data_IF_419364794159
#
_entry.id   IF_419364794159
#
_cell.length_a   1.000
_cell.length_b   1.000
_cell.length_c   1.000
_cell.angle_alpha   90.00
_cell.angle_beta   90.00
_cell.angle_gamma   90.00
#
_symmetry.space_group_name_H-M   'P 1'
#
loop_
_entity.id
_entity.type
_entity.pdbx_description
1 polymer ?
#
# COMPACT_ATOMS: atom_id res chain seq x y z
N UNK A 1 -7.90 -27.41 -63.31
CA UNK A 1 -7.04 -26.55 -62.97
C UNK A 1 -7.34 -25.50 -62.35
N UNK A 2 -7.80 -25.07 -60.93
CA UNK A 2 -6.89 -25.74 -59.48
C UNK A 2 -5.69 -24.84 -59.53
N UNK A 3 -6.20 -24.29 -57.95
CA UNK A 3 -4.95 -23.24 -57.23
C UNK A 3 -5.08 -21.79 -57.01
N UNK A 4 -5.47 -21.12 -55.82
CA UNK A 4 -4.60 -21.53 -54.51
C UNK A 4 -5.40 -20.49 -53.91
N UNK A 5 -6.19 -19.91 -52.99
CA UNK A 5 -5.88 -18.75 -52.05
C UNK A 5 -5.64 -19.25 -50.91
N UNK A 6 -4.18 -19.06 -50.46
CA UNK A 6 -3.99 -19.29 -49.26
C UNK A 6 -4.81 -18.43 -47.82
N UNK A 7 -5.82 -18.27 -47.65
CA UNK A 7 -5.97 -17.49 -45.97
C UNK A 7 -5.05 -18.21 -45.15
N UNK A 8 -3.99 -17.28 -44.60
CA UNK A 8 -3.29 -17.19 -43.59
C UNK A 8 -3.79 -16.73 -42.43
N UNK A 9 -4.61 -17.61 -41.55
CA UNK A 9 -4.85 -17.78 -40.41
C UNK A 9 -3.74 -17.03 -39.55
N UNK A 10 -4.17 -16.05 -39.09
CA UNK A 10 -2.57 -15.25 -37.77
C UNK A 10 -3.92 -15.68 -36.66
N UNK A 11 -2.61 -16.63 -35.95
CA UNK A 11 -3.56 -17.04 -34.12
C UNK A 11 -4.25 -15.40 -33.11
N UNK A 12 -5.49 -15.17 -33.25
CA UNK A 12 -5.85 -14.38 -31.98
C UNK A 12 -4.61 -14.18 -31.29
N UNK A 13 -3.76 -12.88 -31.41
CA UNK A 13 -2.96 -12.36 -29.83
C UNK A 13 -3.38 -13.04 -28.72
N UNK A 14 -2.51 -13.87 -28.09
CA UNK A 14 -2.88 -14.02 -26.82
C UNK A 14 -3.00 -12.79 -25.98
N UNK A 15 -4.05 -11.93 -25.55
CA UNK A 15 -4.03 -10.91 -24.67
C UNK A 15 -3.87 -11.25 -23.97
N UNK A 16 -2.29 -10.44 -22.91
CA UNK A 16 -1.97 -10.56 -22.05
C UNK A 16 -2.39 -10.02 -20.99
N UNK A 17 -2.95 -10.87 -19.79
CA UNK A 17 -4.11 -10.29 -18.58
C UNK A 17 -3.63 -8.87 -18.62
N UNK A 18 -4.49 -7.80 -18.73
CA UNK A 18 -4.64 -6.32 -18.92
C UNK A 18 -3.28 -6.01 -17.60
N UNK A 19 -2.53 -5.33 -17.88
CA UNK A 19 -1.58 -4.64 -16.67
C UNK A 19 -2.67 -4.05 -16.01
N UNK A 20 -3.30 -3.98 -15.01
CA UNK A 20 -4.25 -3.11 -14.03
C UNK A 20 -3.55 -1.91 -14.32
N UNK A 21 -4.87 -1.01 -14.80
CA UNK A 21 -4.61 0.41 -15.04
C UNK A 21 -3.46 0.87 -13.28
N UNK A 22 -2.70 1.69 -13.59
CA UNK A 22 -1.96 2.62 -12.68
C UNK A 22 -2.72 3.73 -12.66
N UNK A 23 -3.19 3.77 -11.15
CA UNK A 23 -4.34 4.21 -10.56
C UNK A 23 -5.65 4.08 -10.80
N UNK A 24 -6.02 2.46 -10.02
CA UNK A 24 -7.31 2.41 -9.22
C UNK A 24 -7.12 2.80 -7.51
N UNK A 25 -6.71 4.39 -7.42
CA UNK A 25 -7.10 4.41 -6.37
C UNK A 25 -7.85 4.17 -5.64
N UNK A 26 -7.49 2.98 -4.43
CA UNK A 26 -8.91 2.68 -4.04
C UNK A 26 -9.16 3.45 -2.71
N UNK A 27 -10.88 4.51 -3.17
CA UNK A 27 -11.12 5.59 -2.61
C UNK A 27 -11.63 4.81 -1.50
N UNK A 28 -12.05 3.15 -1.42
CA UNK A 28 -12.67 2.53 -0.39
C UNK A 28 -12.05 2.90 1.10
N UNK A 29 -10.30 2.30 0.52
CA UNK A 29 -9.07 2.29 2.06
C UNK A 29 -9.09 3.72 2.60
N UNK A 30 -8.65 4.82 1.42
CA UNK A 30 -9.02 6.09 1.78
C UNK A 30 -10.00 6.75 2.96
N UNK A 31 -11.45 6.64 2.80
CA UNK A 31 -12.54 6.78 3.59
C UNK A 31 -12.56 6.03 5.12
N UNK A 32 -11.64 4.70 5.27
CA UNK A 32 -11.65 3.77 6.29
C UNK A 32 -9.78 4.63 7.03
N UNK A 33 -9.35 4.89 6.34
CA UNK A 33 -8.01 5.60 7.01
C UNK A 33 -8.09 6.77 8.06
N UNK A 34 -8.67 6.82 9.36
CA UNK A 34 -8.57 7.74 10.65
C UNK A 34 -7.22 7.41 11.22
N UNK A 35 -7.12 8.41 11.69
CA UNK A 35 -5.39 8.67 13.50
C UNK A 35 -6.25 6.86 14.12
N UNK A 36 -5.36 6.50 14.22
CA UNK A 36 -5.68 5.51 15.57
C UNK A 36 -6.08 4.21 14.32
N UNK A 37 -6.14 4.04 13.14
CA UNK A 37 -6.51 2.80 12.11
C UNK A 37 -5.11 2.36 12.79
N UNK A 38 -5.39 0.59 12.24
CA UNK A 38 -3.98 -0.32 11.95
C UNK A 38 -4.24 -0.77 10.59
N UNK A 39 -2.81 -0.28 9.95
CA UNK A 39 -2.32 -1.06 8.74
C UNK A 39 -1.49 -1.68 8.57
N UNK A 40 -1.18 -2.55 7.35
CA UNK A 40 -0.09 -3.21 7.22
C UNK A 40 0.36 -2.74 5.99
N UNK A 41 2.20 -2.60 5.75
CA UNK A 41 2.24 -2.26 4.50
C UNK A 41 2.71 -3.49 3.75
N UNK A 42 1.95 -2.98 2.73
CA UNK A 42 2.40 -4.44 1.48
C UNK A 42 4.19 -4.47 0.64
N UNK A 43 4.47 -3.10 0.59
CA UNK A 43 5.94 -3.31 0.19
C UNK A 43 6.45 -1.89 0.40
N UNK A 44 7.82 -1.70 1.26
CA UNK A 44 8.12 -0.70 1.54
C UNK A 44 8.74 -0.81 0.01
N UNK A 45 8.80 1.02 -0.06
CA UNK A 45 9.74 2.11 -1.22
C UNK A 45 11.19 1.73 -0.59
N UNK A 46 12.18 1.78 -2.16
CA UNK A 46 13.20 1.80 -1.15
C UNK A 46 13.76 3.30 -1.30
N UNK A 47 14.51 3.03 -0.33
CA UNK A 47 15.57 2.93 0.91
C UNK A 47 15.11 2.14 2.29
N UNK A 48 13.67 1.49 2.28
CA UNK A 48 13.55 1.33 3.62
C UNK A 48 13.28 -0.12 4.11
N UNK A 49 14.06 -0.74 5.07
CA UNK A 49 14.44 -1.70 5.61
C UNK A 49 13.20 -1.93 6.68
N UNK A 50 12.07 -3.15 6.57
CA UNK A 50 10.80 -2.83 7.66
C UNK A 50 11.01 -4.03 8.45
N UNK A 51 11.86 -3.76 9.42
CA UNK A 51 11.63 -4.89 10.63
C UNK A 51 10.25 -5.14 10.91
N UNK A 52 8.81 -4.35 10.41
CA UNK A 52 7.61 -5.01 10.84
C UNK A 52 7.34 -4.41 9.67
N UNK A 53 5.71 -5.71 9.34
CA UNK A 53 4.95 -4.89 8.17
C UNK A 53 3.57 -3.61 8.64
N UNK A 54 3.81 -3.97 10.41
CA UNK A 54 2.32 -3.54 10.64
C UNK A 54 2.96 -2.25 11.12
N UNK A 55 1.57 -1.05 11.23
CA UNK A 55 1.69 0.05 12.10
C UNK A 55 0.14 0.80 11.96
N UNK A 56 0.28 1.74 12.66
CA UNK A 56 -0.70 2.50 13.06
C UNK A 56 -0.80 3.82 12.15
N UNK A 57 -1.78 4.38 11.82
CA UNK A 57 -1.99 5.64 10.82
C UNK A 57 -2.05 6.78 12.14
N UNK A 58 -1.34 7.91 11.83
CA UNK A 58 -1.30 8.92 12.89
C UNK A 58 -2.01 10.30 12.21
N UNK A 59 -2.21 10.22 11.02
CA UNK A 59 -3.08 10.86 10.23
C UNK A 59 -2.99 10.85 9.15
N UNK A 60 -3.27 12.12 7.96
CA UNK A 60 -2.73 12.49 6.42
C UNK A 60 -1.31 13.08 6.81
N UNK A 61 -0.81 12.91 5.77
CA UNK A 61 0.53 13.78 5.44
C UNK A 61 0.37 14.85 4.73
N UNK A 62 1.24 15.57 4.11
CA UNK A 62 1.14 17.12 3.59
C UNK A 62 1.28 16.70 2.30
N UNK A 63 1.25 15.60 1.40
CA UNK A 63 1.10 15.58 0.44
C UNK A 63 -0.44 14.36 0.40
N UNK A 64 -0.98 14.53 -0.92
CA UNK A 64 -2.32 14.01 -1.42
C UNK A 64 -2.14 12.91 -1.66
N UNK A 65 -2.84 11.70 -0.97
CA UNK A 65 -2.92 10.32 -0.92
C UNK A 65 -1.94 9.42 -0.11
N UNK A 66 -1.00 10.37 0.76
CA UNK A 66 0.07 10.13 1.48
C UNK A 66 -0.63 9.87 3.64
N UNK A 67 0.02 8.62 3.86
CA UNK A 67 -0.77 8.86 5.53
C UNK A 67 1.03 9.10 6.24
N UNK A 68 0.71 9.06 7.77
CA UNK A 68 2.15 8.84 8.37
C UNK A 68 1.43 7.94 9.13
N UNK A 69 2.12 6.93 8.93
CA UNK A 69 2.87 5.33 9.96
C UNK A 69 3.32 5.20 10.90
N UNK A 70 3.14 5.25 12.01
CA UNK A 70 3.80 5.12 13.28
C UNK A 70 4.14 3.31 13.13
N UNK A 71 4.92 2.86 13.08
CA UNK A 71 5.23 1.17 12.76
C UNK A 71 5.58 0.82 14.44
N UNK A 72 5.30 -0.36 14.40
CA UNK A 72 5.08 -1.33 16.12
C UNK A 72 6.74 -1.42 16.31
N UNK A 73 8.08 -1.72 14.84
CA UNK A 73 9.02 -1.59 15.29
C UNK A 73 9.77 -0.68 14.19
N UNK A 74 10.76 -0.19 14.85
CA UNK A 74 11.92 1.14 14.08
C UNK A 74 11.88 0.23 12.85
N UNK A 75 11.86 0.79 11.35
CA UNK A 75 12.06 0.35 10.35
C UNK A 75 14.01 1.26 10.45
N UNK A 76 14.67 0.08 9.07
CA UNK A 76 16.24 0.83 8.62
C UNK A 76 16.25 2.01 7.15
N UNK A 77 16.22 2.72 7.64
CA UNK A 77 16.16 3.65 6.23
C UNK A 77 17.90 3.50 6.02
N UNK A 78 18.39 3.27 4.89
CA UNK A 78 19.28 3.22 4.46
C UNK A 78 19.50 4.53 3.45
N UNK A 79 20.81 5.45 4.35
CA UNK A 79 20.90 6.65 3.72
C UNK A 79 21.88 6.30 2.01
N UNK A 80 22.21 7.34 1.22
CA UNK A 80 22.63 7.01 0.27
C UNK A 80 24.74 7.05 0.76
N UNK A 81 24.73 7.42 1.75
CA UNK A 81 26.07 6.83 2.95
C UNK A 81 25.58 5.83 3.10
N UNK A 82 26.44 5.25 3.93
CA UNK A 82 27.05 4.14 4.31
C UNK A 82 25.98 4.40 5.86
N UNK A 83 25.48 5.06 6.22
CA UNK A 83 24.65 5.37 7.49
C UNK A 83 22.95 4.47 7.35
N UNK A 84 23.09 4.00 8.59
CA UNK A 84 21.89 3.26 8.62
C UNK A 84 21.12 4.25 10.24
N UNK A 85 19.71 4.74 9.69
CA UNK A 85 18.57 5.71 10.70
C UNK A 85 17.78 4.44 11.20
N UNK A 86 17.34 4.16 12.29
CA UNK A 86 16.27 3.47 12.94
C UNK A 86 14.95 4.72 12.87
N UNK A 87 14.02 4.43 12.09
CA UNK A 87 12.48 5.63 12.03
C UNK A 87 11.38 4.92 11.99
N UNK A 88 10.88 5.43 13.56
CA UNK A 88 9.53 4.91 14.03
C UNK A 88 8.45 4.95 13.00
N UNK A 89 8.49 6.15 12.18
CA UNK A 89 7.72 7.05 11.27
C UNK A 89 7.70 7.08 9.87
N UNK A 90 6.76 6.55 9.34
CA UNK A 90 6.90 6.60 7.59
C UNK A 90 5.64 7.11 7.06
N UNK A 91 6.34 7.83 6.15
CA UNK A 91 5.08 8.46 5.03
C UNK A 91 4.54 7.42 4.11
N UNK A 92 3.59 6.93 3.78
CA UNK A 92 3.39 5.90 2.75
C UNK A 92 1.84 6.14 1.90
N UNK A 93 1.63 5.84 0.80
CA UNK A 93 0.76 6.02 0.11
C UNK A 93 0.00 5.00 -0.02
N UNK A 94 -1.14 5.33 -0.03
CA UNK A 94 -2.37 4.39 0.39
C UNK A 94 -2.03 3.22 -0.22
N UNK A 95 -1.99 3.71 -1.56
CA UNK A 95 -1.96 2.38 -2.65
C UNK A 95 -1.20 1.02 -1.80
N UNK A 96 -0.15 1.73 -0.99
CA UNK A 96 1.02 1.23 -0.22
C UNK A 96 0.32 0.16 0.56
N UNK A 97 -0.68 0.76 1.34
CA UNK A 97 -1.43 0.35 2.48
C UNK A 97 -2.23 -0.92 2.67
N UNK A 98 -2.27 -2.04 2.87
CA UNK A 98 -2.68 -3.29 2.87
C UNK A 98 -3.92 -3.37 4.10
N UNK A 99 -4.60 -4.66 4.74
CA UNK A 99 -5.91 -4.71 4.84
C UNK A 99 -6.04 -3.66 6.41
N UNK A 100 -6.90 -2.81 6.14
CA UNK A 100 -7.65 -2.57 7.55
C UNK A 100 -8.11 -3.57 8.72
N UNK A 101 -7.35 -3.10 9.21
CA UNK A 101 -7.90 -3.56 10.92
C UNK A 101 -9.01 -2.40 11.92
N UNK A 102 -10.26 -1.92 11.77
CA UNK A 102 -10.36 -1.09 12.22
C UNK A 102 -10.72 -1.42 13.52
N UNK A 103 -9.58 -0.77 14.50
CA UNK A 103 -9.85 -1.26 16.13
C UNK A 103 -10.62 -0.16 16.29
N UNK A 104 -12.40 0.37 15.86
CA UNK A 104 -12.47 0.61 16.49
C UNK A 104 -13.01 0.54 18.03
N UNK A 105 -12.43 1.59 18.68
CA UNK A 105 -12.26 1.29 20.30
C UNK A 105 -13.47 0.59 20.63
N UNK A 106 -13.64 -0.77 21.18
CA UNK A 106 -14.42 -1.21 22.29
C UNK A 106 -14.17 -1.02 23.40
N UNK A 107 -14.29 0.45 23.71
CA UNK A 107 -13.50 0.92 25.17
C UNK A 107 -14.74 1.95 25.42
N UNK A 108 -16.14 2.01 24.96
CA UNK A 108 -16.76 2.71 26.33
C UNK A 108 -17.15 1.93 27.33
N UNK A 109 -16.77 2.12 28.33
CA UNK A 109 -16.81 2.12 29.57
C UNK A 109 -17.08 3.20 30.68
N UNK A 110 -17.92 4.00 30.86
CA UNK A 110 -18.25 4.81 31.94
C UNK A 110 -18.17 4.14 32.93
N UNK A 111 -17.09 4.86 33.55
CA UNK A 111 -17.28 5.32 35.24
C UNK A 111 -17.99 6.36 35.75
N UNK A 112 -19.12 5.67 35.77
CA UNK A 112 -19.78 6.70 36.81
C UNK A 112 -20.24 5.45 38.04
N UNK A 113 -19.75 6.32 39.25
CA UNK A 113 -19.72 5.47 40.67
C UNK A 113 -18.80 6.48 41.12
#
# INVERSE_FOLDING_TARGET
MTRGRSAKTRSPARALPGRAPLGAHTPAIERELKPGTRVRLRAPAAPLELTSDSGTVIGPAEWDGYYVIKLDRPARYHHADPRVEEIDLVREDVENLGSVRNIAGTGGCGVNG
#
